data_IF_220273248486
#
_entry.id   IF_220273248486
#
_cell.length_a   1.000
_cell.length_b   1.000
_cell.length_c   1.000
_cell.angle_alpha   90.00
_cell.angle_beta   90.00
_cell.angle_gamma   90.00
#
_symmetry.space_group_name_H-M   'P 1'
#
loop_
_entity.id
_entity.type
_entity.pdbx_description
1 polymer ?
#
# COMPACT_ATOMS: atom_id res chain seq x y z
N UNK A 1 -9.59 -46.03 0.08
CA UNK A 1 -8.37 -45.41 1.02
C UNK A 1 -8.32 -44.23 1.57
N UNK A 2 -8.37 -43.28 2.75
CA UNK A 2 -8.38 -42.00 3.04
C UNK A 2 -7.49 -41.61 3.09
N UNK A 3 -6.20 -40.66 2.76
CA UNK A 3 -5.34 -40.24 2.97
C UNK A 3 -5.52 -39.07 4.45
N UNK A 4 -4.68 -39.24 5.28
CA UNK A 4 -4.78 -38.62 6.69
C UNK A 4 -4.24 -37.11 6.26
N UNK A 5 -5.05 -35.98 6.74
CA UNK A 5 -4.11 -34.54 6.68
C UNK A 5 -2.83 -34.64 7.50
N UNK A 6 -1.57 -34.73 6.88
CA UNK A 6 -0.46 -34.58 7.58
C UNK A 6 -0.46 -33.17 8.58
N UNK A 7 0.05 -33.40 9.88
CA UNK A 7 0.12 -32.19 10.69
C UNK A 7 1.44 -31.10 10.05
N UNK A 8 0.83 -30.13 10.18
CA UNK A 8 2.09 -29.29 9.77
C UNK A 8 2.60 -29.09 11.33
N UNK A 9 3.96 -29.24 11.17
CA UNK A 9 4.66 -29.25 12.33
C UNK A 9 5.13 -27.42 12.57
N UNK A 10 5.00 -27.09 13.69
CA UNK A 10 4.46 -25.72 14.12
C UNK A 10 5.96 -24.71 13.92
N UNK A 11 5.81 -23.54 13.38
CA UNK A 11 6.38 -22.31 13.27
C UNK A 11 5.78 -21.43 13.91
N UNK A 12 5.67 -21.06 15.08
CA UNK A 12 5.69 -20.16 15.91
C UNK A 12 5.70 -18.62 15.31
N UNK A 13 4.58 -18.26 14.33
CA UNK A 13 4.82 -17.06 13.77
C UNK A 13 4.60 -16.24 14.91
N UNK A 14 4.41 -15.44 15.60
CA UNK A 14 4.02 -14.11 16.20
C UNK A 14 3.30 -13.58 14.99
N UNK A 15 2.10 -12.69 14.83
CA UNK A 15 2.03 -12.05 13.75
C UNK A 15 2.72 -11.02 13.97
N UNK A 16 3.20 -10.13 12.68
CA UNK A 16 3.81 -8.65 12.90
C UNK A 16 3.07 -7.95 13.00
N UNK A 17 3.21 -7.23 13.77
CA UNK A 17 2.31 -5.95 14.29
C UNK A 17 1.54 -5.31 13.31
N UNK A 18 0.64 -4.95 12.83
CA UNK A 18 -0.29 -4.33 11.70
C UNK A 18 0.55 -3.06 11.50
N UNK A 19 0.72 -2.41 12.25
CA UNK A 19 1.57 -0.67 12.80
C UNK A 19 3.16 -1.33 11.54
N UNK A 20 4.07 -2.39 12.24
CA UNK A 20 4.91 -2.54 11.16
C UNK A 20 4.39 -3.29 10.27
N UNK A 21 3.83 -4.02 9.71
CA UNK A 21 2.83 -4.10 8.40
C UNK A 21 3.15 -2.85 7.68
N UNK A 22 2.61 -1.95 7.80
CA UNK A 22 2.12 -0.36 7.28
C UNK A 22 3.52 0.04 7.26
N UNK A 23 5.49 -0.35 8.08
CA UNK A 23 5.54 0.80 7.59
C UNK A 23 6.99 -0.12 6.78
N UNK A 24 6.64 -1.69 6.61
CA UNK A 24 7.82 -2.29 6.19
C UNK A 24 7.72 -1.68 4.41
N UNK A 25 6.65 -1.50 3.72
CA UNK A 25 6.57 -0.73 2.34
C UNK A 25 7.62 0.62 2.23
N UNK A 26 7.69 1.21 3.27
CA UNK A 26 8.11 2.89 3.38
C UNK A 26 9.94 2.45 3.32
N UNK A 27 10.04 1.37 4.31
CA UNK A 27 11.25 0.69 4.16
C UNK A 27 11.58 0.38 3.21
N UNK A 28 11.44 -0.28 2.61
CA UNK A 28 11.74 -1.22 1.06
C UNK A 28 11.67 -0.07 0.11
N UNK A 29 11.05 1.09 0.13
CA UNK A 29 11.53 2.14 -1.29
C UNK A 29 12.47 2.64 -0.52
N UNK A 30 12.62 3.04 0.79
CA UNK A 30 14.45 3.48 0.68
C UNK A 30 15.56 2.61 0.51
N UNK A 31 15.57 0.90 1.41
CA UNK A 31 16.32 0.32 0.91
C UNK A 31 16.84 0.28 -1.00
N UNK A 32 15.53 0.22 -1.37
CA UNK A 32 15.72 -0.17 -2.79
C UNK A 32 16.48 1.19 -3.71
N UNK A 33 16.20 2.44 -3.24
CA UNK A 33 16.65 3.42 -3.36
C UNK A 33 18.05 3.73 -3.19
N UNK A 34 18.42 3.01 -2.06
CA UNK A 34 20.12 2.83 -1.30
C UNK A 34 20.56 1.91 -2.40
N UNK A 35 19.86 0.87 -2.62
CA UNK A 35 20.71 -0.19 -3.60
C UNK A 35 20.68 0.26 -5.06
N UNK A 36 20.01 1.47 -4.99
CA UNK A 36 20.43 1.84 -7.13
C UNK A 36 21.56 3.07 -6.76
N UNK A 37 22.14 3.21 -4.99
CA UNK A 37 22.87 4.39 -5.38
C UNK A 37 23.67 3.46 -4.93
N UNK A 38 23.90 2.19 -5.15
CA UNK A 38 25.45 1.58 -4.73
C UNK A 38 25.91 1.29 -3.09
N UNK A 39 24.89 1.88 -2.42
CA UNK A 39 24.86 0.80 -1.29
C UNK A 39 24.99 -0.43 -0.56
N UNK A 40 26.08 -0.98 0.17
CA UNK A 40 25.64 -2.12 -0.17
C UNK A 40 25.12 -2.91 2.07
N UNK A 41 25.39 -1.65 2.71
CA UNK A 41 25.11 -2.17 3.87
C UNK A 41 24.25 -0.44 4.63
N UNK A 42 23.85 -0.56 5.28
CA UNK A 42 22.87 0.56 5.92
C UNK A 42 22.97 0.33 7.13
N UNK A 43 22.81 1.19 8.04
CA UNK A 43 22.76 1.30 9.81
C UNK A 43 21.27 1.26 10.00
N UNK A 44 20.58 1.34 11.34
CA UNK A 44 19.66 1.34 11.68
C UNK A 44 18.99 3.09 11.36
N UNK A 45 19.90 3.76 11.61
CA UNK A 45 20.34 4.98 12.11
C UNK A 45 19.89 6.28 10.80
N UNK A 46 20.57 5.67 9.58
CA UNK A 46 19.99 5.71 8.42
C UNK A 46 19.02 5.61 7.67
N UNK A 47 18.70 4.14 7.89
CA UNK A 47 17.17 3.70 7.71
C UNK A 47 16.16 4.32 7.76
N UNK A 48 16.61 4.94 9.98
CA UNK A 48 15.45 5.65 10.10
C UNK A 48 15.15 7.30 9.34
N UNK A 49 16.51 7.82 9.40
CA UNK A 49 16.44 8.84 8.96
C UNK A 49 15.50 8.91 7.63
N UNK A 50 16.19 8.26 6.38
CA UNK A 50 15.26 8.64 5.29
C UNK A 50 14.09 7.81 5.14
N UNK A 51 13.59 6.73 6.07
CA UNK A 51 12.16 6.52 6.25
C UNK A 51 11.57 7.63 7.25
N UNK A 52 11.79 8.67 7.66
CA UNK A 52 11.36 9.16 8.80
C UNK A 52 10.76 8.66 10.03
N UNK A 53 11.33 7.46 10.26
CA UNK A 53 10.93 6.62 11.55
C UNK A 53 12.45 6.39 12.55
N UNK A 54 11.93 6.30 13.72
CA UNK A 54 12.76 6.38 15.05
C UNK A 54 13.84 5.34 14.70
N UNK A 55 14.97 5.49 14.89
CA UNK A 55 16.39 4.08 14.92
C UNK A 55 15.29 2.88 15.65
N UNK A 56 15.48 2.85 16.84
CA UNK A 56 14.75 2.10 17.62
C UNK A 56 12.98 1.46 17.56
N UNK A 57 12.48 2.37 16.88
CA UNK A 57 11.40 1.28 15.83
C UNK A 57 11.84 0.31 14.61
N UNK A 58 12.70 1.01 13.76
CA UNK A 58 13.28 0.76 12.64
C UNK A 58 14.02 -0.99 13.10
N UNK A 59 15.01 -1.05 14.46
CA UNK A 59 15.60 -2.20 14.83
C UNK A 59 14.36 -2.80 15.32
N UNK A 60 13.88 -2.79 16.01
CA UNK A 60 12.34 -3.16 16.75
C UNK A 60 11.38 -4.19 15.61
N UNK A 61 10.73 -3.19 14.35
CA UNK A 61 10.29 -3.43 13.17
C UNK A 61 11.22 -4.50 12.60
N UNK A 62 12.28 -4.33 12.05
CA UNK A 62 13.11 -5.62 11.06
C UNK A 62 13.75 -7.27 12.32
N UNK A 63 13.81 -6.85 13.34
CA UNK A 63 13.85 -8.05 14.19
C UNK A 63 12.45 -8.85 14.21
N UNK A 64 11.19 -8.22 13.61
CA UNK A 64 10.04 -9.40 13.34
C UNK A 64 10.37 -10.39 12.06
N UNK A 65 11.44 -9.53 11.32
CA UNK A 65 11.74 -10.47 9.66
C UNK A 65 12.87 -11.58 10.12
N UNK A 66 13.30 -11.13 11.18
CA UNK A 66 14.70 -12.15 11.85
C UNK A 66 15.61 -11.45 12.15
N UNK A 67 16.71 -11.77 13.32
CA UNK A 67 17.96 -10.97 12.72
C UNK A 67 19.59 -10.85 11.83
N UNK A 68 19.04 -9.53 11.17
CA UNK A 68 19.60 -9.80 10.08
C UNK A 68 20.35 -8.26 9.85
N UNK A 69 20.99 -7.62 11.42
CA UNK A 69 21.91 -7.04 11.22
C UNK A 69 22.81 -7.46 12.30
N UNK A 70 24.53 -7.17 11.66
CA UNK A 70 25.47 -7.53 12.74
C UNK A 70 25.72 -6.19 13.67
N UNK A 71 25.96 -6.27 14.67
CA UNK A 71 25.90 -4.86 15.42
C UNK A 71 27.81 -4.67 15.61
N UNK A 72 27.42 -3.26 14.86
CA UNK A 72 28.43 -2.55 14.27
C UNK A 72 28.99 -2.35 13.03
N UNK A 73 27.97 -3.16 12.17
CA UNK A 73 28.34 -3.42 10.54
C UNK A 73 27.26 -3.11 9.46
N UNK A 74 25.55 -3.06 10.49
CA UNK A 74 24.36 -2.78 9.73
C UNK A 74 23.54 -3.62 8.82
N UNK A 75 22.77 -3.72 8.00
CA UNK A 75 22.06 -4.74 7.28
C UNK A 75 22.48 -4.38 6.14
N UNK A 76 22.60 -6.01 5.51
CA UNK A 76 23.24 -5.59 3.80
C UNK A 76 21.87 -5.50 3.29
N UNK A 77 22.16 -4.28 2.39
CA UNK A 77 20.82 -3.86 1.78
C UNK A 77 19.96 -4.68 0.84
N UNK A 78 21.04 -5.69 0.02
CA UNK A 78 20.22 -6.44 -1.03
C UNK A 78 19.83 -7.30 -0.30
N UNK A 79 20.29 -7.97 0.89
CA UNK A 79 19.59 -9.31 1.45
C UNK A 79 18.19 -8.64 2.58
N UNK A 80 18.14 -7.29 2.67
CA UNK A 80 16.91 -6.98 3.31
C UNK A 80 16.17 -6.79 2.50
N UNK A 81 16.03 -5.89 1.53
CA UNK A 81 15.19 -5.81 0.32
C UNK A 81 14.53 -7.48 0.16
N UNK A 82 15.60 -8.35 0.06
CA UNK A 82 14.60 -9.46 -0.17
C UNK A 82 13.57 -9.96 0.90
N UNK A 83 13.95 -10.06 1.87
CA UNK A 83 13.50 -10.20 3.35
C UNK A 83 12.30 -9.45 3.45
N UNK A 84 12.40 -8.27 3.19
CA UNK A 84 11.26 -7.58 3.05
C UNK A 84 10.25 -7.75 2.18
N UNK A 85 10.75 -8.05 0.85
CA UNK A 85 9.59 -8.33 -0.09
C UNK A 85 8.89 -10.00 0.22
N UNK A 86 9.66 -10.39 0.27
CA UNK A 86 8.96 -11.91 1.32
C UNK A 86 7.84 -11.96 1.93
N UNK A 87 8.08 -10.92 3.54
CA UNK A 87 7.33 -10.62 4.18
C UNK A 87 6.15 -10.04 3.98
N UNK A 88 6.38 -9.03 2.79
CA UNK A 88 5.22 -8.55 1.93
C UNK A 88 4.24 -9.62 1.15
N UNK A 89 4.77 -10.24 0.61
CA UNK A 89 3.99 -11.22 -0.43
C UNK A 89 4.28 -10.54 -2.01
N UNK A 90 5.54 -9.95 -1.71
CA UNK A 90 6.12 -9.33 -3.65
C UNK A 90 7.19 -10.03 -3.88
N UNK A 91 6.83 -11.42 -3.76
CA UNK A 91 7.44 -12.03 -4.51
C UNK A 91 6.96 -12.55 -5.39
N UNK A 92 5.86 -12.76 -5.77
CA UNK A 92 4.85 -13.52 -6.83
C UNK A 92 3.89 -11.84 -7.21
N UNK A 93 3.35 -12.32 -8.46
CA UNK A 93 2.23 -11.70 -9.25
C UNK A 93 0.98 -11.53 -8.47
N UNK A 94 0.43 -10.16 -8.51
CA UNK A 94 -0.53 -9.73 -7.48
C UNK A 94 -2.00 -9.13 -8.55
N UNK A 95 -2.69 -10.53 -9.09
CA UNK A 95 -3.59 -9.96 -10.04
C UNK A 95 -4.78 -8.84 -9.80
N UNK A 96 -4.88 -7.90 -9.94
CA UNK A 96 -5.65 -6.65 -9.43
C UNK A 96 -6.73 -6.45 -10.58
N UNK A 97 -8.23 -6.13 -9.77
CA UNK A 97 -9.25 -5.51 -11.18
C UNK A 97 -9.61 -4.32 -10.62
N UNK A 98 -9.90 -3.70 -11.10
CA UNK A 98 -10.58 -1.86 -10.91
C UNK A 98 -12.07 -1.78 -11.46
N UNK A 99 -12.68 -1.41 -10.46
CA UNK A 99 -14.21 -1.22 -10.74
C UNK A 99 -14.11 0.34 -10.46
N UNK A 100 -14.95 0.81 -11.22
CA UNK A 100 -14.84 2.46 -11.73
C UNK A 100 -13.73 2.99 -12.32
N UNK A 101 -13.95 3.37 -14.15
CA UNK A 101 -12.97 3.40 -14.70
C UNK A 101 -13.25 4.89 -15.28
N UNK A 102 -13.44 5.73 -14.02
CA UNK A 102 -13.79 7.06 -14.22
C UNK A 102 -11.79 7.85 -14.09
N UNK A 103 -11.92 9.11 -13.96
CA UNK A 103 -10.78 9.59 -14.16
C UNK A 103 -9.86 8.88 -13.24
N UNK A 104 -10.05 8.77 -12.43
CA UNK A 104 -8.69 8.02 -11.17
C UNK A 104 -8.63 6.52 -11.27
N UNK A 105 -9.68 6.26 -11.82
CA UNK A 105 -9.77 4.42 -12.34
C UNK A 105 -8.79 4.19 -13.63
N UNK A 106 -8.96 5.21 -14.78
CA UNK A 106 -8.20 5.29 -15.93
C UNK A 106 -6.32 5.31 -15.51
N UNK A 107 -6.17 6.58 -14.69
CA UNK A 107 -4.94 7.16 -13.98
C UNK A 107 -4.08 5.79 -13.16
N UNK A 108 -4.64 4.93 -12.36
CA UNK A 108 -4.44 3.87 -11.30
C UNK A 108 -4.41 2.59 -12.67
N UNK A 109 -5.09 2.70 -13.76
CA UNK A 109 -5.21 1.35 -14.79
C UNK A 109 -3.37 1.85 -15.57
N UNK A 110 -3.37 3.26 -16.01
CA UNK A 110 -1.83 3.41 -16.32
C UNK A 110 -0.70 3.61 -15.17
N UNK A 111 -1.08 3.73 -14.07
CA UNK A 111 0.48 3.54 -13.25
C UNK A 111 0.81 2.43 -13.28
N UNK A 112 2.61 2.49 -13.71
CA UNK A 112 3.18 1.65 -13.96
C UNK A 112 3.83 0.87 -12.64
N UNK A 113 3.97 1.89 -11.55
CA UNK A 113 4.35 1.23 -10.22
C UNK A 113 3.27 0.57 -10.02
N UNK A 114 2.43 -0.02 -9.84
CA UNK A 114 1.62 -1.02 -9.48
C UNK A 114 2.72 -2.52 -10.12
N UNK A 115 2.92 -2.50 -11.51
CA UNK A 115 3.14 -3.32 -11.97
C UNK A 115 4.96 -3.64 -11.25
N UNK A 116 5.29 -2.68 -11.49
CA UNK A 116 6.87 -2.51 -10.91
C UNK A 116 6.96 -3.47 -9.29
N UNK A 117 5.95 -3.53 -8.84
CA UNK A 117 5.71 -4.25 -7.29
C UNK A 117 5.01 -4.99 -7.04
N UNK A 118 4.73 -5.63 -8.47
CA UNK A 118 4.13 -6.84 -8.53
C UNK A 118 2.44 -7.09 -8.49
N UNK A 119 1.90 -5.90 -8.57
CA UNK A 119 0.52 -5.70 -8.64
C UNK A 119 0.19 -5.40 -10.35
N UNK A 120 -0.41 -6.82 -11.15
CA UNK A 120 -0.84 -6.49 -12.40
C UNK A 120 -2.44 -6.27 -12.14
N UNK A 121 -3.08 -4.68 -12.76
CA UNK A 121 -4.37 -4.74 -13.37
C UNK A 121 -4.56 -5.86 -14.37
N UNK A 122 -5.36 -6.76 -14.31
CA UNK A 122 -6.22 -8.34 -14.93
C UNK A 122 -7.04 -7.57 -15.55
N UNK A 123 -8.31 -6.43 -15.26
CA UNK A 123 -9.31 -6.52 -15.90
C UNK A 123 -9.79 -5.08 -15.24
N UNK A 124 -10.89 -4.42 -16.02
CA UNK A 124 -11.16 -2.98 -15.62
C UNK A 124 -12.59 -3.26 -15.90
N UNK A 125 -13.29 -2.64 -14.82
CA UNK A 125 -15.10 -2.85 -14.68
C UNK A 125 -15.68 -1.63 -14.45
N UNK A 126 -16.39 -1.27 -15.24
CA UNK A 126 -17.71 0.10 -15.15
C UNK A 126 -18.97 -0.43 -15.40
N UNK A 127 -20.11 0.32 -14.86
CA UNK A 127 -21.39 -0.22 -15.33
C UNK A 127 -21.83 1.21 -16.31
N UNK A 128 -21.13 2.29 -16.63
CA UNK A 128 -21.58 3.20 -17.86
C UNK A 128 -21.14 2.23 -19.03
N UNK A 129 -22.24 2.27 -19.86
CA UNK A 129 -22.28 1.17 -21.18
C UNK A 129 -21.69 2.25 -22.38
N UNK A 130 -21.17 3.62 -22.41
CA UNK A 130 -20.29 4.42 -23.28
C UNK A 130 -19.35 4.02 -22.86
N UNK A 131 -19.00 3.21 -21.93
CA UNK A 131 -17.06 3.12 -21.80
C UNK A 131 -17.33 1.41 -21.45
N UNK A 132 -18.54 0.72 -21.61
CA UNK A 132 -18.25 -0.78 -21.68
C UNK A 132 -18.00 -1.15 -22.83
N UNK A 133 -16.93 -2.29 -23.15
CA UNK A 133 -16.05 -2.25 -24.63
C UNK A 133 -15.23 -1.90 -25.14
N UNK A 134 -14.92 -0.28 -24.35
CA UNK A 134 -13.35 0.15 -24.89
C UNK A 134 -11.95 -0.26 -23.93
N UNK A 135 -10.82 0.42 -24.52
CA UNK A 135 -9.89 -0.12 -24.10
C UNK A 135 -9.01 1.04 -22.83
N UNK A 136 -8.42 0.32 -22.18
CA UNK A 136 -7.37 0.85 -21.56
C UNK A 136 -6.24 0.27 -21.18
N UNK A 137 -5.28 0.55 -21.76
CA UNK A 137 -3.59 -0.62 -21.90
C UNK A 137 -4.26 -1.74 -22.39
N UNK A 138 -5.06 -1.82 -23.50
CA UNK A 138 -4.72 -2.70 -24.29
C UNK A 138 -5.88 -4.07 -23.01
N UNK A 139 -6.42 -3.49 -21.80
CA UNK A 139 -7.69 -4.19 -21.40
C UNK A 139 -9.31 -3.59 -21.60
N UNK A 140 -9.69 -4.58 -21.87
CA UNK A 140 -11.07 -4.35 -22.34
C UNK A 140 -11.91 -3.82 -20.96
N UNK A 141 -12.59 -3.04 -20.91
CA UNK A 141 -13.77 -2.40 -20.25
C UNK A 141 -14.76 -3.84 -20.16
N UNK A 142 -15.06 -4.23 -18.83
CA UNK A 142 -16.18 -5.47 -18.91
C UNK A 142 -17.69 -4.87 -18.19
N UNK A 143 -18.42 -5.16 -18.36
CA UNK A 143 -19.51 -4.76 -17.21
C UNK A 143 -19.70 -5.28 -16.12
N UNK A 144 -20.33 -5.03 -14.92
CA UNK A 144 -19.89 -5.04 -13.89
C UNK A 144 -20.12 -6.72 -13.30
N UNK A 145 -21.29 -7.39 -13.91
CA UNK A 145 -21.73 -8.71 -13.93
C UNK A 145 -20.97 -9.54 -14.25
N UNK A 146 -20.04 -9.15 -15.07
CA UNK A 146 -18.44 -10.04 -15.62
C UNK A 146 -17.52 -10.62 -14.41
N UNK A 147 -17.43 -9.57 -13.21
CA UNK A 147 -16.29 -9.73 -12.07
C UNK A 147 -16.56 -11.06 -11.29
N UNK A 148 -17.26 -12.25 -11.80
CA UNK A 148 -17.37 -13.34 -10.80
C UNK A 148 -16.61 -14.80 -12.14
N UNK A 149 -17.05 -14.02 -12.70
CA UNK A 149 -15.83 -15.03 -14.43
C UNK A 149 -14.87 -14.04 -14.12
N UNK A 150 -14.55 -12.82 -14.26
CA UNK A 150 -13.02 -12.28 -14.19
C UNK A 150 -12.00 -12.88 -12.82
N UNK A 151 -12.71 -12.52 -12.08
CA UNK A 151 -12.19 -13.12 -10.55
C UNK A 151 -11.33 -14.69 -11.25
N UNK A 152 -12.35 -15.63 -11.29
CA UNK A 152 -12.21 -16.95 -11.51
C UNK A 152 -10.95 -17.10 -12.75
N UNK A 153 -10.59 -16.61 -13.74
CA UNK A 153 -10.23 -16.82 -14.99
C UNK A 153 -8.95 -16.26 -14.61
N UNK A 154 -8.90 -14.89 -14.10
CA UNK A 154 -7.54 -14.48 -13.66
C UNK A 154 -6.75 -14.73 -12.17
N UNK A 155 -7.51 -15.67 -11.53
CA UNK A 155 -7.18 -15.85 -10.19
C UNK A 155 -7.09 -14.19 -9.35
N UNK A 156 -7.92 -13.27 -9.66
CA UNK A 156 -8.05 -11.77 -9.43
C UNK A 156 -7.96 -11.92 -7.59
N UNK A 157 -6.97 -11.20 -6.96
CA UNK A 157 -6.58 -11.41 -5.41
C UNK A 157 -6.77 -9.92 -5.04
N UNK A 158 -6.93 -9.23 -5.62
CA UNK A 158 -7.30 -7.81 -5.13
C UNK A 158 -7.87 -6.99 -5.62
N UNK A 159 -8.70 -6.26 -5.05
CA UNK A 159 -9.90 -5.07 -5.86
C UNK A 159 -9.67 -3.91 -5.14
N UNK A 160 -9.68 -3.02 -6.77
CA UNK A 160 -9.62 -1.33 -6.65
C UNK A 160 -10.94 -0.99 -6.77
N UNK A 161 -11.69 -0.41 -5.67
CA UNK A 161 -12.60 0.83 -6.31
C UNK A 161 -12.54 2.34 -6.04
N UNK A 162 -12.49 2.71 -7.68
CA UNK A 162 -12.00 3.88 -7.91
C UNK A 162 -13.44 4.45 -8.19
N UNK A 163 -14.43 4.28 -7.86
CA UNK A 163 -16.25 4.68 -8.33
C UNK A 163 -16.43 6.09 -7.52
N UNK A 164 -18.04 6.37 -7.57
CA UNK A 164 -18.23 7.82 -6.75
C UNK A 164 -18.66 7.28 -5.49
N UNK A 165 -18.96 7.75 -4.64
CA UNK A 165 -19.18 7.12 -2.94
C UNK A 165 -20.38 6.39 -2.57
N UNK A 166 -21.40 6.84 -3.75
CA UNK A 166 -23.08 6.20 -3.51
C UNK A 166 -22.69 4.85 -4.42
N UNK A 167 -22.21 4.63 -5.64
CA UNK A 167 -21.73 3.48 -5.90
C UNK A 167 -20.36 2.28 -5.42
N UNK A 168 -19.82 2.58 -4.48
CA UNK A 168 -19.04 2.04 -3.94
C UNK A 168 -18.79 1.07 -2.91
N UNK A 169 -20.21 1.01 -2.25
CA UNK A 169 -20.36 -0.83 -1.43
C UNK A 169 -20.92 -1.57 -2.73
N UNK A 170 -22.01 -0.83 -3.41
CA UNK A 170 -22.11 -2.21 -4.30
C UNK A 170 -20.91 -2.76 -5.28
N UNK A 171 -19.95 -2.02 -5.36
CA UNK A 171 -18.91 -2.80 -5.81
C UNK A 171 -17.78 -3.53 -4.90
N UNK A 172 -17.57 -2.69 -3.47
CA UNK A 172 -17.35 -3.93 -2.81
C UNK A 172 -18.17 -5.09 -2.56
N UNK A 173 -19.90 -5.32 -2.61
CA UNK A 173 -20.40 -6.41 -2.29
C UNK A 173 -20.71 -7.61 -3.61
N UNK A 174 -20.51 -6.97 -4.79
CA UNK A 174 -20.24 -7.21 -5.73
C UNK A 174 -18.60 -8.43 -6.10
N UNK A 175 -17.41 -7.44 -5.42
CA UNK A 175 -16.14 -7.93 -5.36
C UNK A 175 -16.17 -8.75 -4.43
N UNK A 176 -16.49 -8.49 -3.23
CA UNK A 176 -16.97 -9.76 -2.25
C UNK A 176 -17.63 -11.08 -2.38
N UNK A 177 -18.79 -11.05 -3.12
CA UNK A 177 -19.79 -12.12 -3.89
C UNK A 177 -19.15 -12.96 -4.70
N UNK A 178 -17.84 -12.42 -5.80
CA UNK A 178 -16.83 -12.68 -6.62
C UNK A 178 -16.00 -13.50 -6.15
N UNK A 179 -15.50 -13.16 -4.71
CA UNK A 179 -14.50 -13.79 -3.78
C UNK A 179 -13.24 -13.12 -3.65
N UNK A 180 -13.20 -11.85 -3.87
CA UNK A 180 -12.55 -10.91 -3.39
C UNK A 180 -12.18 -10.66 -1.94
N UNK A 181 -11.27 -10.96 -1.31
CA UNK A 181 -11.00 -10.81 0.12
C UNK A 181 -9.83 -9.61 0.56
N UNK A 182 -9.65 -9.22 -0.53
CA UNK A 182 -8.91 -7.89 -0.46
C UNK A 182 -9.17 -6.57 -0.85
N UNK A 183 -9.59 -5.30 -0.38
CA UNK A 183 -9.79 -4.28 -0.86
C UNK A 183 -9.47 -3.08 -1.16
N UNK A 184 -8.82 -1.82 -2.22
CA UNK A 184 -8.68 -0.95 -1.93
C UNK A 184 -9.21 0.34 -2.36
N UNK A 185 -9.96 1.06 -1.69
CA UNK A 185 -11.31 1.56 -1.47
C UNK A 185 -10.41 3.60 -1.99
N UNK A 186 -10.63 4.12 -2.95
CA UNK A 186 -10.43 5.70 -3.04
C UNK A 186 -11.48 5.94 -3.64
N UNK A 187 -12.52 5.29 -2.96
CA UNK A 187 -14.01 5.87 -2.84
C UNK A 187 -14.17 6.92 -1.64
N UNK A 188 -14.69 8.11 -1.33
CA UNK A 188 -14.87 8.97 0.04
C UNK A 188 -15.82 8.41 1.11
N UNK A 189 -16.38 6.91 1.14
CA UNK A 189 -17.06 6.14 2.43
C UNK A 189 -16.41 5.72 2.72
N UNK A 190 -16.99 5.21 3.49
CA UNK A 190 -16.28 3.66 4.78
C UNK A 190 -17.20 2.99 4.28
N UNK A 191 -16.84 1.66 3.58
CA UNK A 191 -17.62 0.12 3.24
C UNK A 191 -17.38 -0.62 4.43
N UNK A 192 -19.06 -0.83 4.38
CA UNK A 192 -19.48 -2.67 4.92
C UNK A 192 -18.82 -3.72 4.18
N UNK A 193 -18.39 -4.52 5.17
CA UNK A 193 -18.09 -5.73 4.42
C UNK A 193 -18.21 -7.07 5.89
N UNK A 194 -18.40 -8.31 5.19
CA UNK A 194 -18.31 -9.34 6.33
C UNK A 194 -16.79 -9.02 6.52
N UNK A 195 -16.97 -10.20 7.87
CA UNK A 195 -15.54 -11.00 8.38
C UNK A 195 -14.75 -11.52 7.87
N UNK A 196 -13.33 -11.53 7.79
CA UNK A 196 -12.16 -12.16 7.03
C UNK A 196 -11.90 -11.16 5.63
N UNK A 197 -12.71 -10.16 5.19
CA UNK A 197 -12.35 -9.04 4.06
C UNK A 197 -11.66 -8.11 4.79
N UNK A 198 -11.19 -7.43 4.11
CA UNK A 198 -9.75 -6.66 4.32
C UNK A 198 -10.01 -5.69 3.45
N UNK A 199 -10.18 -4.27 3.88
CA UNK A 199 -10.39 -2.96 3.40
C UNK A 199 -9.77 -1.96 3.71
N UNK A 200 -8.52 -1.36 2.69
CA UNK A 200 -7.61 -0.36 2.79
C UNK A 200 -7.78 0.79 2.10
N UNK A 201 -8.51 2.32 3.13
CA UNK A 201 -8.78 3.26 2.42
C UNK A 201 -7.70 3.99 2.27
N UNK A 202 -7.99 4.24 0.82
CA UNK A 202 -6.96 5.73 0.56
C UNK A 202 -7.76 7.12 0.36
N UNK A 203 -7.18 7.85 1.03
CA UNK A 203 -8.49 9.57 0.84
C UNK A 203 -6.98 10.41 0.83
N UNK A 204 -7.08 11.00 -0.45
CA UNK A 204 -5.60 11.72 -0.63
C UNK A 204 -6.16 13.10 -0.18
N UNK A 205 -7.67 13.66 -0.41
CA UNK A 205 -7.90 14.59 0.37
C UNK A 205 -7.86 14.94 1.93
N UNK A 206 -7.93 13.72 2.82
CA UNK A 206 -7.36 13.57 4.73
C UNK A 206 -5.70 13.67 4.36
N UNK A 207 -5.23 13.57 3.28
CA UNK A 207 -3.55 13.86 3.60
C UNK A 207 -2.67 14.68 3.23
N UNK A 208 -4.47 15.53 2.35
CA UNK A 208 -3.81 17.22 1.86
C UNK A 208 -4.24 18.04 3.27
N UNK A 209 -5.11 17.50 4.49
CA UNK A 209 -5.54 18.15 5.03
C UNK A 209 -4.12 18.27 6.02
N UNK A 210 -3.99 17.08 6.41
CA UNK A 210 -2.88 17.02 7.59
C UNK A 210 -1.74 17.88 7.43
N UNK A 211 -1.36 17.98 5.97
CA UNK A 211 0.18 18.57 5.33
C UNK A 211 -0.24 20.27 5.87
N UNK A 212 -1.61 20.25 5.57
CA UNK A 212 -2.55 22.07 5.93
C UNK A 212 -1.77 22.19 7.28
N UNK A 213 -2.34 21.31 8.50
CA UNK A 213 -1.76 21.68 9.65
C UNK A 213 -0.43 21.89 10.06
N UNK A 214 0.57 21.35 9.29
CA UNK A 214 1.84 21.26 9.33
C UNK A 214 2.25 22.64 8.66
N UNK A 215 1.66 22.98 7.77
CA UNK A 215 1.90 24.36 6.89
C UNK A 215 1.45 25.59 7.91
N UNK A 216 0.23 25.38 8.55
CA UNK A 216 0.06 26.44 9.52
C UNK A 216 0.64 26.47 10.48
N UNK A 217 1.24 25.68 11.14
CA UNK A 217 2.27 25.42 12.53
C UNK A 217 3.74 25.90 12.11
N UNK A 218 3.85 25.24 11.14
CA UNK A 218 5.24 26.31 10.56
C UNK A 218 5.43 27.94 10.02
N UNK A 219 4.02 28.40 10.02
CA UNK A 219 3.96 29.86 9.75
C UNK A 219 3.67 30.43 11.20
N UNK A 220 2.93 29.66 11.96
CA UNK A 220 3.11 30.21 13.50
C UNK A 220 4.04 30.22 14.35
N UNK A 221 5.26 29.50 14.04
CA UNK A 221 6.39 29.31 14.87
C UNK A 221 7.51 30.78 13.76
N UNK A 222 7.31 30.90 12.64
CA UNK A 222 8.11 31.71 11.70
C UNK A 222 7.56 33.38 12.35
N UNK A 223 6.25 33.19 12.48
CA UNK A 223 5.53 34.94 13.51
C UNK A 223 5.67 34.89 15.02
N UNK A 224 5.72 33.93 15.97
CA UNK A 224 6.58 34.07 17.18
C UNK A 224 8.41 34.44 16.83
N UNK A 225 8.52 33.75 16.06
CA UNK A 225 10.30 34.22 16.00
C UNK A 225 10.43 35.60 15.67
N UNK A 226 9.64 36.21 14.57
CA UNK A 226 9.80 37.63 14.21
C UNK A 226 9.39 38.57 15.14
N UNK A 227 8.22 38.44 15.96
CA UNK A 227 7.83 39.07 17.15
C UNK A 227 9.22 38.95 18.31
N UNK A 228 9.62 38.47 18.49
CA UNK A 228 10.42 38.26 19.64
C UNK A 228 12.05 38.70 19.21
N UNK A 229 12.32 39.21 17.96
CA UNK A 229 13.64 39.73 17.68
C UNK A 229 13.12 40.93 17.04
N UNK A 230 11.60 41.90 17.57
CA UNK A 230 12.06 43.25 17.41
C UNK A 230 12.25 44.55 18.60
N UNK A 231 12.59 43.97 20.16
CA UNK A 231 12.36 44.69 21.03
C UNK A 231 13.67 45.14 21.71
N UNK A 232 14.44 45.01 20.79
CA UNK A 232 16.17 45.42 21.52
C UNK A 232 16.69 46.97 20.46
N UNK A 233 16.19 47.86 20.20
CA UNK A 233 16.76 49.11 20.01
C UNK A 233 16.12 50.60 20.24
N UNK A 234 16.16 50.77 21.69
CA UNK A 234 15.50 52.02 21.79
C UNK A 234 15.83 52.55 23.51
N UNK A 235 16.88 52.92 23.84
CA UNK A 235 16.67 53.94 24.85
C UNK A 235 18.01 53.72 25.09
#
# INVERSE_FOLDING_TARGET
>A
MRVPPGRLRGVSVRPIPEATVARLPVYLRVLVEMAERGVATASSEELAAASGVNSAKVRKDLSHLGSYGTRGVGYDVAYLIHQVRRELGLTQDWPTVIVGVGNLGQALARYRGFADRGFRTVALVDVDPAKIGTEIEGLRIRPLEDLPEIVREHQAAIGIIATPAAAAQEAADAMVAAGIRSILNFAPTTLSVPEGVSVRKVDLAIELQILTYYEQRKAALEDVGAEDGGGALGA
#
